data_IF_358160050309
#
_entry.id   IF_358160050309
#
_cell.length_a   1.000
_cell.length_b   1.000
_cell.length_c   1.000
_cell.angle_alpha   90.00
_cell.angle_beta   90.00
_cell.angle_gamma   90.00
#
_symmetry.space_group_name_H-M   'P 1'
#
loop_
_entity.id
_entity.type
_entity.pdbx_description
1 polymer ?
#
# COMPACT_ATOMS: atom_id res chain seq x y z
N UNK A 1 2.74 18.90 -16.99
CA UNK A 1 2.20 17.33 -15.82
C UNK A 1 2.59 17.85 -14.79
N UNK A 2 1.94 17.62 -13.93
CA UNK A 2 1.82 17.59 -12.61
C UNK A 2 2.68 16.07 -11.98
N UNK A 3 3.79 16.67 -10.98
CA UNK A 3 4.67 15.77 -10.09
C UNK A 3 3.85 15.79 -8.59
N UNK A 4 3.48 14.31 -8.15
CA UNK A 4 3.13 14.52 -6.44
C UNK A 4 4.35 14.16 -5.77
N UNK A 5 4.17 15.10 -4.88
CA UNK A 5 5.24 15.32 -3.61
C UNK A 5 5.10 13.94 -2.22
N UNK A 6 6.44 12.91 -2.71
CA UNK A 6 5.70 11.60 -1.67
C UNK A 6 6.36 11.95 -0.50
N UNK A 7 6.05 11.56 0.43
CA UNK A 7 7.25 11.30 1.94
C UNK A 7 6.61 9.62 1.91
N UNK A 8 8.12 8.60 2.23
CA UNK A 8 8.10 7.60 2.80
C UNK A 8 8.26 7.83 4.37
N UNK A 9 7.35 6.48 4.66
CA UNK A 9 7.15 6.19 6.41
C UNK A 9 7.47 5.02 6.67
N UNK A 10 8.80 4.48 7.03
CA UNK A 10 9.69 3.75 7.79
C UNK A 10 10.58 3.29 6.57
N UNK A 11 11.65 3.33 7.01
CA UNK A 11 13.11 3.44 6.35
C UNK A 11 13.74 1.92 6.20
N UNK A 12 12.96 0.91 6.25
CA UNK A 12 13.21 -0.47 6.42
C UNK A 12 13.75 -1.07 5.07
N UNK A 13 13.88 -2.55 5.28
CA UNK A 13 14.22 -2.99 4.10
C UNK A 13 13.51 -2.98 2.93
N UNK A 14 12.47 -2.81 2.62
CA UNK A 14 11.28 -2.55 1.70
C UNK A 14 11.04 -1.51 0.95
N UNK A 15 11.69 -0.27 1.64
CA UNK A 15 11.78 1.08 0.90
C UNK A 15 12.42 0.87 0.18
N UNK A 16 14.06 0.40 0.16
CA UNK A 16 14.77 0.34 -1.39
C UNK A 16 14.10 -0.30 -2.43
N UNK A 17 12.97 -1.13 -2.56
CA UNK A 17 12.57 -1.58 -3.71
C UNK A 17 11.63 -0.39 -3.98
N UNK A 18 10.79 0.21 -2.83
CA UNK A 18 9.97 1.10 -3.44
C UNK A 18 10.57 2.76 -4.55
N UNK A 19 11.99 2.61 -3.61
CA UNK A 19 12.61 3.73 -3.97
C UNK A 19 13.27 3.99 -5.51
N UNK A 20 13.70 2.19 -5.56
CA UNK A 20 14.22 1.98 -6.82
C UNK A 20 13.02 2.12 -8.22
N UNK A 21 12.07 1.19 -7.64
CA UNK A 21 10.55 1.63 -8.59
C UNK A 21 10.19 2.75 -8.79
N UNK A 22 9.89 3.74 -8.28
CA UNK A 22 9.60 4.89 -8.07
C UNK A 22 10.26 5.82 -9.08
N UNK A 23 12.35 5.73 -8.68
CA UNK A 23 12.92 6.21 -9.63
C UNK A 23 13.06 5.42 -10.85
N UNK A 24 12.56 4.36 -11.30
CA UNK A 24 12.85 3.91 -12.43
C UNK A 24 11.63 4.25 -13.58
N UNK A 25 10.17 4.44 -13.24
CA UNK A 25 9.34 3.67 -13.55
C UNK A 25 8.38 5.16 -13.63
N UNK A 26 8.40 5.66 -12.19
CA UNK A 26 6.87 6.44 -11.77
C UNK A 26 7.21 8.12 -11.83
N UNK A 27 7.56 8.85 -13.23
CA UNK A 27 8.45 9.56 -13.51
C UNK A 27 7.10 10.74 -12.99
N UNK A 28 5.87 10.52 -12.54
CA UNK A 28 4.98 11.72 -11.87
C UNK A 28 4.67 11.88 -10.73
N UNK A 29 6.16 11.02 -9.62
CA UNK A 29 6.52 10.56 -8.50
C UNK A 29 7.63 11.25 -8.18
N UNK A 30 7.49 12.31 -7.32
CA UNK A 30 8.91 12.39 -6.61
C UNK A 30 8.85 12.67 -5.27
N UNK A 31 9.79 11.98 -4.72
CA UNK A 31 10.07 11.28 -3.27
C UNK A 31 11.11 12.81 -2.55
N UNK A 32 10.56 13.16 -1.87
CA UNK A 32 11.50 14.44 -1.16
C UNK A 32 11.42 14.51 0.30
N UNK A 33 10.48 13.23 0.91
CA UNK A 33 11.15 13.29 2.48
C UNK A 33 11.07 11.70 2.54
N UNK A 34 11.55 11.17 3.52
CA UNK A 34 11.60 9.68 4.08
C UNK A 34 11.82 9.94 6.13
N UNK A 35 11.17 9.03 6.31
CA UNK A 35 10.74 9.04 7.83
C UNK A 35 10.94 7.81 8.74
N UNK A 36 11.57 7.62 9.65
CA UNK A 36 11.58 6.60 10.51
C UNK A 36 11.11 6.79 11.80
N UNK A 37 10.84 6.35 13.28
CA UNK A 37 10.89 6.33 14.32
C UNK A 37 12.36 6.37 14.64
N UNK A 38 13.54 5.73 14.21
CA UNK A 38 14.51 6.08 14.38
C UNK A 38 15.55 6.67 13.00
N UNK A 39 15.88 8.07 13.56
CA UNK A 39 15.84 9.37 12.70
C UNK A 39 17.13 9.10 11.64
N UNK A 40 18.16 7.66 12.46
CA UNK A 40 19.23 7.19 11.49
C UNK A 40 19.25 6.83 10.48
N UNK A 41 18.24 6.13 10.50
CA UNK A 41 17.43 4.90 9.13
C UNK A 41 17.00 5.67 7.85
N UNK A 42 16.39 6.49 8.47
CA UNK A 42 15.82 7.96 7.79
C UNK A 42 16.89 8.85 7.05
N UNK A 43 18.03 9.26 7.78
CA UNK A 43 19.26 10.00 7.35
C UNK A 43 19.83 8.76 6.39
N UNK A 44 20.30 7.72 6.98
CA UNK A 44 20.84 7.09 5.80
C UNK A 44 19.95 6.39 4.31
N UNK A 45 18.86 6.42 4.39
CA UNK A 45 17.69 5.69 3.20
C UNK A 45 17.51 7.40 2.26
N UNK A 46 17.92 8.40 3.03
CA UNK A 46 18.08 9.74 3.03
C UNK A 46 19.41 10.47 1.66
N UNK A 47 20.63 9.68 2.64
CA UNK A 47 21.74 9.93 1.74
C UNK A 47 21.92 9.10 0.40
N UNK A 48 21.52 7.31 0.43
CA UNK A 48 21.37 6.59 -0.14
C UNK A 48 20.79 6.92 -1.23
N UNK A 49 19.64 7.45 -1.54
CA UNK A 49 18.87 8.22 -2.57
C UNK A 49 18.65 9.23 -2.90
N UNK A 50 19.30 10.23 -2.54
CA UNK A 50 19.52 11.47 -3.08
C UNK A 50 17.99 12.50 -2.15
N UNK A 51 17.43 11.69 -1.51
CA UNK A 51 16.60 12.67 -0.93
C UNK A 51 16.76 13.67 0.09
N UNK A 52 15.62 14.69 -0.20
CA UNK A 52 16.09 16.13 0.31
C UNK A 52 15.96 15.98 2.06
N UNK A 53 14.49 15.01 2.24
CA UNK A 53 14.56 15.78 3.75
C UNK A 53 14.64 14.22 4.15
N UNK A 54 15.44 13.99 5.81
CA UNK A 54 14.73 12.76 6.23
C UNK A 54 14.56 13.62 7.78
N UNK A 55 13.43 12.78 8.27
CA UNK A 55 12.59 13.19 9.00
C UNK A 55 12.26 12.27 9.82
N UNK A 56 11.40 12.67 11.28
CA UNK A 56 10.52 11.85 12.24
C UNK A 56 9.25 11.71 11.27
N UNK A 57 8.46 10.33 11.74
CA UNK A 57 7.30 10.34 11.48
C UNK A 57 6.05 11.86 11.92
N UNK A 58 6.08 12.56 12.97
CA UNK A 58 5.91 13.61 13.26
C UNK A 58 6.25 14.80 12.26
N UNK A 59 7.35 14.86 11.99
CA UNK A 59 7.89 16.41 10.76
C UNK A 59 7.29 15.68 9.48
N UNK A 60 7.28 14.27 9.00
CA UNK A 60 6.54 14.07 7.77
C UNK A 60 5.36 14.51 7.59
N UNK A 61 4.52 14.25 8.51
CA UNK A 61 2.97 14.14 8.85
C UNK A 61 2.86 15.78 8.39
N UNK A 62 3.69 17.05 9.53
CA UNK A 62 3.34 18.01 9.33
C UNK A 62 4.53 19.06 8.24
N UNK A 63 4.51 18.23 7.04
CA UNK A 63 5.14 19.02 5.93
C UNK A 63 4.26 19.06 5.13
N UNK A 64 3.85 20.47 4.38
CA UNK A 64 2.87 20.30 3.61
C UNK A 64 3.19 20.08 2.29
N UNK A 65 4.59 20.17 2.10
CA UNK A 65 4.59 19.41 0.55
C UNK A 65 4.37 18.34 0.30
N UNK A 66 4.56 17.26 1.81
CA UNK A 66 3.88 15.78 1.14
C UNK A 66 2.60 15.69 1.00
N UNK A 67 2.60 15.53 -0.24
CA UNK A 67 0.85 15.12 -0.99
C UNK A 67 0.31 13.41 -0.69
N UNK A 68 1.24 12.58 -0.87
CA UNK A 68 0.91 11.38 -0.41
C UNK A 68 1.79 10.67 0.62
N UNK A 69 1.35 10.04 1.82
CA UNK A 69 2.34 9.07 2.17
C UNK A 69 2.22 7.96 1.78
N UNK A 70 3.74 7.12 1.73
CA UNK A 70 3.46 5.65 1.15
C UNK A 70 4.35 5.02 2.89
N UNK A 71 3.27 4.53 3.46
CA UNK A 71 3.64 3.81 4.72
C UNK A 71 4.04 1.97 4.37
N UNK A 72 5.20 2.44 5.12
CA UNK A 72 6.49 1.02 4.39
C UNK A 72 6.76 0.12 6.15
N UNK A 73 5.89 0.81 7.21
CA UNK A 73 5.97 0.31 8.39
C UNK A 73 5.82 -0.97 9.07
N UNK A 74 6.20 -1.90 9.87
CA UNK A 74 5.75 -3.00 10.12
C UNK A 74 3.95 -2.98 10.22
N UNK A 75 3.29 -4.31 9.83
CA UNK A 75 1.75 -4.26 9.74
C UNK A 75 1.38 -4.11 11.43
N UNK A 76 1.81 -4.13 12.59
CA UNK A 76 1.01 -3.69 13.73
C UNK A 76 0.40 -2.18 13.99
N UNK A 77 1.75 -1.58 13.27
CA UNK A 77 1.52 -0.01 13.25
C UNK A 77 0.82 0.53 12.15
N UNK A 78 0.44 -0.15 10.97
CA UNK A 78 -0.39 -0.23 9.79
C UNK A 78 -1.34 1.25 9.91
N UNK A 79 -2.67 0.64 10.87
CA UNK A 79 -4.11 1.27 10.95
C UNK A 79 -3.87 2.69 11.93
N UNK A 80 -3.03 2.54 13.44
CA UNK A 80 -2.64 3.98 13.63
C UNK A 80 -2.19 4.58 12.57
N UNK A 81 -1.19 4.62 11.88
CA UNK A 81 -0.02 5.38 10.91
C UNK A 81 -0.98 5.84 10.09
N UNK A 82 -2.04 4.90 9.48
CA UNK A 82 -2.88 5.45 8.38
C UNK A 82 -4.05 6.53 8.72
N UNK A 83 -4.85 6.27 10.12
CA UNK A 83 -5.15 7.26 10.74
C UNK A 83 -5.01 8.74 10.98
N UNK A 84 -3.49 8.70 11.54
CA UNK A 84 -2.86 9.88 11.68
C UNK A 84 -2.24 10.97 9.79
N UNK A 85 -1.81 10.06 9.01
CA UNK A 85 -1.66 10.31 7.87
C UNK A 85 -3.01 10.69 7.18
N UNK A 86 -4.11 10.11 7.49
CA UNK A 86 -5.11 10.55 7.00
C UNK A 86 -5.79 12.40 7.75
N UNK A 87 -5.90 11.98 9.23
CA UNK A 87 -6.19 13.33 10.06
C UNK A 87 -5.12 14.04 9.57
N UNK A 88 -3.91 14.10 9.28
CA UNK A 88 -2.95 15.37 8.39
C UNK A 88 -3.54 15.42 6.91
N UNK A 89 -4.25 15.06 6.60
CA UNK A 89 -4.75 15.34 5.43
C UNK A 89 -4.21 14.65 4.05
N UNK A 90 -3.23 14.07 4.31
CA UNK A 90 -2.10 12.99 3.01
C UNK A 90 -2.74 11.88 2.72
N UNK A 91 -2.61 11.74 1.25
CA UNK A 91 -3.30 10.95 0.86
C UNK A 91 -2.13 10.01 1.50
N UNK A 92 -2.76 8.25 1.31
CA UNK A 92 -2.21 7.09 1.94
C UNK A 92 -2.28 5.94 0.39
N UNK A 93 -0.91 5.70 0.79
CA UNK A 93 -0.12 4.11 0.22
C UNK A 93 0.22 2.92 1.28
N UNK A 94 -0.18 2.16 1.78
CA UNK A 94 0.15 1.30 2.78
C UNK A 94 0.52 0.05 1.80
N UNK A 95 1.54 -0.34 2.94
CA UNK A 95 2.05 -1.83 2.20
C UNK A 95 0.63 -3.17 3.00
N UNK A 96 0.82 -3.79 2.82
CA UNK A 96 0.08 -5.13 3.36
C UNK A 96 0.57 -5.86 4.25
N UNK A 97 -0.50 -6.15 5.72
CA UNK A 97 -1.78 -6.07 4.99
C UNK A 97 -2.56 -5.00 5.59
N UNK A 98 -3.41 -4.57 5.25
CA UNK A 98 -3.48 -2.94 5.17
C UNK A 98 -4.38 -2.86 6.89
N UNK A 99 -4.88 -3.70 7.12
CA UNK A 99 -5.82 -3.79 8.37
C UNK A 99 -5.87 -5.35 9.28
N UNK A 100 -5.32 -5.48 9.96
CA UNK A 100 -5.70 -6.98 10.66
C UNK A 100 -6.99 -7.59 10.82
N UNK A 101 -8.16 -6.71 10.55
CA UNK A 101 -9.39 -7.00 10.62
C UNK A 101 -10.13 -6.16 9.84
N UNK A 102 -11.65 -6.56 9.58
CA UNK A 102 -12.83 -5.97 8.57
C UNK A 102 -13.14 -4.54 9.67
N UNK A 103 -13.30 -4.69 10.39
CA UNK A 103 -13.62 -3.37 11.48
C UNK A 103 -12.58 -2.13 11.05
N UNK A 104 -11.45 -2.29 11.46
CA UNK A 104 -10.29 -1.55 11.46
C UNK A 104 -9.96 -1.16 10.32
N UNK A 105 -10.54 -1.65 9.11
CA UNK A 105 -9.84 -1.60 7.54
C UNK A 105 -11.19 0.05 7.21
N UNK A 106 -12.32 -0.57 7.75
CA UNK A 106 -13.62 0.09 7.60
C UNK A 106 -13.83 1.42 8.27
N UNK A 107 -13.00 1.35 9.35
CA UNK A 107 -12.53 2.55 10.24
C UNK A 107 -11.91 3.59 9.52
N UNK A 108 -10.78 3.18 9.43
CA UNK A 108 -9.30 3.63 8.24
C UNK A 108 -10.21 4.22 6.65
N UNK A 109 -11.10 3.89 6.11
CA UNK A 109 -11.98 3.93 4.66
C UNK A 109 -12.95 5.13 4.99
N UNK A 110 -13.22 4.69 6.25
CA UNK A 110 -14.71 6.06 6.98
C UNK A 110 -14.15 7.45 7.19
N UNK A 111 -12.78 7.31 7.45
CA UNK A 111 -12.16 8.45 8.12
C UNK A 111 -11.47 9.11 6.91
N UNK A 112 -11.51 8.62 5.51
CA UNK A 112 -10.66 8.97 4.59
C UNK A 112 -11.40 9.46 3.59
N UNK A 113 -12.96 8.90 3.31
CA UNK A 113 -13.83 9.57 2.86
C UNK A 113 -14.31 10.92 3.45
N UNK A 114 -14.35 10.76 5.01
CA UNK A 114 -14.51 11.76 5.96
C UNK A 114 -13.63 13.32 5.45
N UNK A 115 -12.14 12.97 5.11
CA UNK A 115 -11.32 14.46 4.87
C UNK A 115 -10.88 14.56 3.49
N UNK A 116 -11.65 13.45 2.93
CA UNK A 116 -11.61 13.80 0.82
C UNK A 116 -10.39 12.86 0.48
N UNK A 117 -9.62 12.37 1.48
CA UNK A 117 -8.18 11.74 1.16
C UNK A 117 -8.55 10.32 0.13
N UNK A 118 -7.39 10.01 -0.61
CA UNK A 118 -7.54 8.95 -1.19
C UNK A 118 -6.72 7.99 -0.74
N UNK A 119 -6.89 6.90 -0.21
CA UNK A 119 -6.09 5.54 0.27
C UNK A 119 -5.93 4.54 -0.59
N UNK A 120 -4.56 3.58 -0.91
CA UNK A 120 -4.27 2.62 -2.01
C UNK A 120 -3.53 1.64 -0.94
N UNK A 121 -3.69 -0.04 -0.82
CA UNK A 121 -2.38 -0.76 -0.41
C UNK A 121 -2.53 -1.45 -1.32
N UNK A 122 -1.10 -2.10 -1.15
CA UNK A 122 -0.60 -3.32 -1.73
C UNK A 122 -0.87 -4.85 -1.49
N UNK A 123 -1.21 -5.76 -2.22
CA UNK A 123 0.08 -5.78 -3.29
C UNK A 123 -1.14 -5.07 -4.80
N UNK A 124 0.40 -4.94 -5.42
CA UNK A 124 -0.51 -3.92 -6.81
C UNK A 124 -0.41 -4.95 -7.90
N UNK A 125 -0.37 -6.64 -7.66
CA UNK A 125 -0.86 -7.40 -8.30
C UNK A 125 -1.69 -7.91 -9.27
N UNK A 126 -2.57 -7.43 -8.47
CA UNK A 126 -4.33 -7.53 -8.81
C UNK A 126 -4.14 -6.75 -10.51
N UNK A 127 -3.05 -5.62 -10.35
CA UNK A 127 -2.80 -4.58 -11.51
C UNK A 127 -1.96 -5.42 -12.72
N UNK A 128 -1.10 -5.74 -12.17
CA UNK A 128 -0.95 -6.51 -13.56
C UNK A 128 -1.50 -7.75 -14.73
N UNK A 129 -0.76 -6.72 -15.93
CA UNK A 129 -1.30 -7.18 -17.34
C UNK A 129 -2.49 -8.27 -17.64
N UNK A 130 -1.94 -9.56 -16.91
CA UNK A 130 -2.49 -10.91 -16.88
C UNK A 130 -3.67 -10.93 -16.32
N UNK A 131 -4.01 -10.12 -14.92
CA UNK A 131 -5.13 -10.18 -14.04
C UNK A 131 -5.92 -9.43 -14.42
N UNK A 132 -5.78 -8.18 -15.51
CA UNK A 132 -6.42 -7.16 -16.03
C UNK A 132 -7.00 -8.35 -17.25
N UNK A 133 -6.29 -8.87 -18.00
CA UNK A 133 -6.94 -9.06 -19.03
C UNK A 133 -8.13 -10.48 -18.58
N UNK A 134 -7.99 -11.12 -17.67
CA UNK A 134 -8.38 -11.98 -16.64
C UNK A 134 -9.89 -11.08 -16.30
N UNK A 135 -9.57 -10.20 -16.06
CA UNK A 135 -10.87 -8.93 -15.62
C UNK A 135 -11.71 -8.55 -16.71
N UNK A 136 -10.74 -8.31 -17.79
CA UNK A 136 -11.86 -7.93 -18.88
C UNK A 136 -12.63 -9.33 -19.46
N UNK A 137 -12.12 -10.14 -19.67
CA UNK A 137 -12.63 -11.74 -19.89
C UNK A 137 -13.75 -11.84 -19.05
N UNK A 138 -13.52 -11.70 -17.67
CA UNK A 138 -14.74 -11.86 -16.95
C UNK A 138 -15.57 -10.80 -17.18
N UNK A 139 -15.16 -9.55 -17.19
CA UNK A 139 -16.72 -8.40 -17.07
C UNK A 139 -16.89 -8.19 -18.44
N UNK A 140 -16.58 -9.29 -19.67
CA UNK A 140 -16.77 -9.32 -21.34
C UNK A 140 -17.78 -10.40 -21.25
N UNK A 141 -18.23 -11.19 -20.09
CA UNK A 141 -18.71 -13.11 -20.40
C UNK A 141 -17.83 -13.49 -21.04
N UNK A 142 -16.89 -14.03 -21.38
CA UNK A 142 -16.16 -14.70 -22.20
C UNK A 142 -15.68 -15.78 -21.58
N UNK A 143 -15.19 -15.47 -19.81
CA UNK A 143 -15.17 -16.67 -19.22
C UNK A 143 -16.64 -17.21 -17.83
N UNK A 144 -16.52 -18.10 -18.02
CA UNK A 144 -17.86 -18.18 -16.93
C UNK A 144 -17.20 -18.21 -15.28
N UNK A 145 -18.02 -17.24 -14.82
CA UNK A 145 -17.53 -16.69 -13.78
C UNK A 145 -18.18 -17.94 -12.07
N UNK A 146 -18.63 -19.24 -12.66
CA UNK A 146 -19.44 -20.14 -11.46
C UNK A 146 -18.11 -20.78 -11.74
N UNK A 147 -16.79 -21.78 -12.39
CA UNK A 147 -15.97 -22.41 -12.26
C UNK A 147 -14.76 -21.39 -11.77
N UNK A 148 -14.35 -20.22 -11.64
CA UNK A 148 -13.83 -19.56 -10.68
C UNK A 148 -14.24 -19.26 -9.30
N UNK A 149 -15.94 -19.13 -8.86
CA UNK A 149 -16.36 -19.65 -7.45
C UNK A 149 -15.92 -21.30 -7.15
N UNK A 150 -15.92 -22.51 -7.72
CA UNK A 150 -15.53 -23.80 -7.74
C UNK A 150 -14.27 -23.58 -7.29
N UNK A 151 -13.36 -23.05 -8.36
CA UNK A 151 -11.50 -22.97 -7.85
C UNK A 151 -11.98 -22.04 -6.81
N UNK A 152 -12.16 -21.02 -6.51
CA UNK A 152 -12.13 -20.56 -5.04
C UNK A 152 -12.21 -21.27 -3.79
N UNK A 153 -13.71 -21.91 -4.21
CA UNK A 153 -13.82 -22.85 -2.71
C UNK A 153 -12.81 -23.93 -2.93
N UNK A 154 -12.17 -24.94 -3.69
CA UNK A 154 -11.60 -25.79 -3.74
C UNK A 154 -9.92 -25.34 -3.45
N UNK A 155 -9.45 -23.98 -3.19
CA UNK A 155 -8.74 -23.56 -3.08
C UNK A 155 -8.99 -22.97 -1.14
N UNK A 156 -9.76 -22.74 -1.26
CA UNK A 156 -10.39 -22.53 0.47
C UNK A 156 -9.96 -23.65 1.68
N UNK A 157 -10.83 -24.66 1.00
CA UNK A 157 -10.76 -26.01 1.46
C UNK A 157 -9.28 -26.49 1.68
N UNK A 158 -8.35 -26.52 0.64
CA UNK A 158 -7.30 -27.18 0.30
C UNK A 158 -6.14 -26.21 1.74
N UNK A 159 -6.49 -24.90 1.50
CA UNK A 159 -5.38 -23.77 2.81
C UNK A 159 -6.11 -24.08 3.91
N UNK A 160 -7.29 -24.55 4.03
CA UNK A 160 -8.12 -24.46 5.72
C UNK A 160 -7.58 -25.90 5.89
N UNK A 161 -6.98 -26.95 4.95
CA UNK A 161 -6.94 -28.14 5.58
C UNK A 161 -7.99 -29.03 5.44
N UNK A 162 -9.45 -29.06 4.80
CA UNK A 162 -10.60 -29.64 4.50
C UNK A 162 -10.54 -30.82 4.07
N UNK A 163 -10.13 -31.77 5.03
CA UNK A 163 -10.18 -33.45 4.18
C UNK A 163 -11.75 -34.04 3.95
N UNK A 164 -12.45 -33.10 3.43
CA UNK A 164 -14.13 -33.60 3.42
C UNK A 164 -13.82 -34.05 2.01
N UNK A 165 -12.83 -33.83 1.07
CA UNK A 165 -12.45 -33.83 -0.13
C UNK A 165 -13.06 -35.33 -0.93
N UNK A 166 -13.99 -36.78 -1.27
CA UNK A 166 -13.79 -37.68 -1.40
C UNK A 166 -12.87 -38.26 -2.60
N UNK A 167 -11.99 -37.09 -3.26
CA UNK A 167 -10.60 -37.35 -4.35
C UNK A 167 -9.49 -37.43 -3.92
N UNK A 168 -9.16 -38.26 -2.98
CA UNK A 168 -8.27 -38.21 -2.58
C UNK A 168 -7.97 -39.75 -2.59
#
# INVERSE_FOLDING_TARGET
MRIFKIGILGSGIISRTYLADIKAFYKKLEVIACADIDVSLSRKLASEFGIKKAYTPEELLNDDEVEIVINLTPPQFHVALAKQIITAGKHLFSEKPFAPNLKDAKEVLDLAEAKGVKVGCAPDTFLASGLQSLRYYLDANLIDRHHLEIRKKLLQSYLLGDKSNPQQ
#
